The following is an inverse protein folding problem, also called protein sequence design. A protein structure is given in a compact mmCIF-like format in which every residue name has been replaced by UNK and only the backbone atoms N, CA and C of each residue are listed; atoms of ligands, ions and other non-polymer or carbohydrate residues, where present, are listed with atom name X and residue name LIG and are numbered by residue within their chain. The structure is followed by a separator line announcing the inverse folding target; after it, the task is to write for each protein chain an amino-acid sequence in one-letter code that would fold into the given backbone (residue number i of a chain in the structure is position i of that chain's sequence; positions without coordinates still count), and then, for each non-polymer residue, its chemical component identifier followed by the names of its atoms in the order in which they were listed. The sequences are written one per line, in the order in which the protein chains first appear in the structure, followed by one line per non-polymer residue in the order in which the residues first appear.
data_IF_871276774180
#
_entry.id   IF_871276774180
#
_cell.length_a   1.000
_cell.length_b   1.000
_cell.length_c   1.000
_cell.angle_alpha   90.00
_cell.angle_beta   90.00
_cell.angle_gamma   90.00
#
_symmetry.space_group_name_H-M   'P 1'
#
loop_
_entity.id
_entity.type
_entity.pdbx_description
1 polymer ?
#
# COMPACT_ATOMS: atom_id res chain seq x y z
N UNK A 1 23.72 1.77 -4.77
CA UNK A 1 22.95 1.28 -4.10
C UNK A 1 21.96 0.21 -4.64
N UNK A 2 21.67 -0.92 -4.30
CA UNK A 2 21.10 -2.28 -4.80
C UNK A 2 19.98 -2.31 -3.93
N UNK A 3 18.98 -2.53 -4.58
CA UNK A 3 17.51 -2.77 -3.64
C UNK A 3 16.25 -4.03 -4.22
N UNK A 4 15.83 -4.73 -3.45
CA UNK A 4 15.22 -5.84 -3.82
C UNK A 4 13.74 -5.18 -3.79
N UNK A 5 12.94 -5.55 -5.05
CA UNK A 5 11.37 -5.34 -4.54
C UNK A 5 10.49 -6.62 -4.54
N UNK A 6 9.96 -7.01 -3.92
CA UNK A 6 8.92 -8.23 -3.51
C UNK A 6 7.59 -7.55 -3.62
N UNK A 7 6.79 -8.68 -4.12
CA UNK A 7 5.42 -8.63 -5.09
C UNK A 7 4.34 -8.33 -3.38
N UNK A 8 3.90 -9.63 -3.46
CA UNK A 8 2.14 -9.51 -2.29
C UNK A 8 3.51 -10.51 -1.18
N UNK A 9 3.07 -9.79 0.10
CA UNK A 9 4.22 -10.87 1.25
C UNK A 9 3.93 -11.74 1.70
N UNK A 10 2.01 -11.72 1.78
CA UNK A 10 1.16 -12.24 2.31
C UNK A 10 1.69 -13.05 3.93
N UNK A 11 2.33 -12.08 4.59
CA UNK A 11 2.63 -13.15 5.99
C UNK A 11 4.10 -13.77 5.71
N UNK A 12 4.34 -14.22 4.47
CA UNK A 12 5.30 -15.01 4.14
C UNK A 12 7.10 -14.05 4.42
N UNK A 13 7.24 -13.88 5.63
CA UNK A 13 8.50 -12.70 5.38
C UNK A 13 9.85 -13.24 5.70
N UNK A 14 10.02 -14.73 6.64
CA UNK A 14 10.60 -15.74 6.64
C UNK A 14 11.16 -15.65 5.49
N UNK A 15 10.90 -16.45 4.90
CA UNK A 15 10.62 -17.11 3.30
C UNK A 15 11.17 -15.87 2.27
N UNK A 16 10.67 -14.52 2.42
CA UNK A 16 11.13 -13.67 1.66
C UNK A 16 12.70 -13.18 1.92
N UNK A 17 13.18 -13.25 3.10
CA UNK A 17 14.68 -13.23 3.70
C UNK A 17 15.09 -14.38 3.46
N UNK A 18 14.74 -15.34 3.50
CA UNK A 18 15.69 -16.75 3.07
C UNK A 18 16.14 -16.87 1.81
N UNK A 19 14.70 -16.22 1.07
CA UNK A 19 15.25 -15.95 -0.66
C UNK A 19 16.12 -14.78 -1.25
N UNK A 20 16.20 -13.64 0.00
CA UNK A 20 16.73 -12.53 -0.78
C UNK A 20 18.65 -13.42 0.07
N UNK A 21 18.55 -13.74 1.18
CA UNK A 21 19.86 -14.82 0.97
C UNK A 21 20.66 -15.34 0.40
N UNK A 22 19.63 -16.38 -0.04
CA UNK A 22 19.84 -17.11 -0.89
C UNK A 22 20.56 -16.28 -2.36
N UNK A 23 19.59 -15.36 -2.96
CA UNK A 23 19.82 -14.56 -4.40
C UNK A 23 21.46 -13.91 -3.61
N UNK A 24 21.71 -13.07 -2.53
CA UNK A 24 22.62 -12.76 -2.33
C UNK A 24 23.69 -13.22 -2.48
N UNK A 25 23.85 -14.41 -2.11
CA UNK A 25 24.58 -16.02 -1.96
C UNK A 25 25.27 -15.91 -3.12
N UNK A 26 24.04 -16.34 -4.18
CA UNK A 26 24.25 -16.89 -5.18
C UNK A 26 25.05 -15.59 -6.38
N UNK A 27 24.78 -15.00 -6.59
CA UNK A 27 24.68 -13.51 -7.32
C UNK A 27 25.92 -12.98 -6.59
N UNK A 28 26.58 -13.18 -5.59
CA UNK A 28 27.73 -12.43 -4.82
C UNK A 28 27.20 -10.90 -4.69
N UNK A 29 25.95 -10.48 -4.53
CA UNK A 29 26.04 -9.04 -4.42
C UNK A 29 25.46 -9.00 -3.03
N UNK A 30 25.39 -7.61 -2.37
CA UNK A 30 24.74 -7.31 -1.03
C UNK A 30 23.07 -6.25 -1.60
N UNK A 31 22.37 -6.22 -0.89
CA UNK A 31 20.94 -5.76 -0.86
C UNK A 31 21.01 -4.50 0.41
N UNK A 32 20.68 -3.31 -0.30
CA UNK A 32 21.03 -1.95 0.61
C UNK A 32 19.32 -1.94 1.31
N UNK A 33 18.63 -2.71 0.29
CA UNK A 33 17.25 -2.24 1.02
C UNK A 33 16.04 -3.47 0.19
N UNK A 34 15.16 -3.67 1.38
CA UNK A 34 14.21 -4.43 0.78
C UNK A 34 12.86 -3.91 0.77
N UNK A 35 11.97 -3.47 -0.22
CA UNK A 35 11.12 -3.02 -0.84
C UNK A 35 9.42 -3.71 -1.14
N UNK A 36 8.65 -4.11 0.18
CA UNK A 36 7.23 -5.10 -0.17
C UNK A 36 6.57 -4.72 -1.01
N UNK A 37 5.46 -4.63 -1.74
CA UNK A 37 4.47 -3.93 -2.57
C UNK A 37 2.60 -4.51 -2.15
N UNK A 38 2.79 -4.57 -0.34
CA UNK A 38 1.28 -4.73 -0.11
C UNK A 38 1.43 -6.04 0.23
N UNK A 39 0.18 -6.25 0.93
CA UNK A 39 -0.08 -7.50 1.72
C UNK A 39 0.49 -8.49 2.37
N UNK A 40 1.23 -7.41 2.89
CA UNK A 40 2.48 -7.59 4.35
C UNK A 40 2.06 -8.55 5.46
N UNK A 41 0.52 -8.24 5.47
CA UNK A 41 0.19 -8.76 7.22
C UNK A 41 1.23 -8.59 8.32
N UNK A 42 0.99 -7.83 8.58
CA UNK A 42 1.44 -6.99 9.63
C UNK A 42 0.79 -7.48 11.43
N UNK A 43 0.61 -8.65 11.14
CA UNK A 43 0.07 -9.47 12.55
C UNK A 43 0.46 -9.75 13.67
N UNK A 44 0.63 -8.65 14.96
CA UNK A 44 1.11 -8.66 15.91
C UNK A 44 0.84 -10.19 17.18
N UNK A 45 -1.00 -10.38 16.94
CA UNK A 45 -1.37 -11.69 17.53
C UNK A 45 -2.40 -12.06 17.02
N UNK A 46 -2.96 -12.80 17.51
CA UNK A 46 -4.97 -13.79 17.29
C UNK A 46 -5.85 -12.71 16.85
N UNK A 47 -5.90 -11.84 17.96
CA UNK A 47 -6.56 -10.42 17.54
C UNK A 47 -7.01 -9.53 16.93
N UNK A 48 -5.20 -9.20 16.00
CA UNK A 48 -5.23 -8.47 14.94
C UNK A 48 -5.63 -9.21 13.75
N UNK A 49 -5.91 -10.68 13.38
CA UNK A 49 -6.31 -11.40 12.62
C UNK A 49 -8.24 -10.96 12.23
N UNK A 50 -8.73 -10.63 13.77
CA UNK A 50 -10.40 -9.97 13.20
C UNK A 50 -10.04 -8.65 12.57
N UNK A 51 -8.63 -8.03 12.16
CA UNK A 51 -9.53 -6.97 11.49
C UNK A 51 -8.47 -7.33 10.19
N UNK A 52 -8.42 -8.79 10.00
CA UNK A 52 -8.05 -8.57 7.91
C UNK A 52 -9.63 -9.15 7.41
N UNK A 53 -9.63 -8.27 6.60
CA UNK A 53 -10.41 -8.83 4.99
C UNK A 53 -10.19 -10.23 4.58
N UNK A 54 -10.15 -11.51 5.31
CA UNK A 54 -10.04 -12.49 4.81
C UNK A 54 -11.36 -13.76 5.13
N UNK A 55 -11.50 -14.27 4.00
CA UNK A 55 -12.08 -15.38 5.04
C UNK A 55 -11.63 -16.21 6.16
N UNK A 56 -12.37 -16.69 7.63
CA UNK A 56 -11.51 -17.29 8.34
C UNK A 56 -10.56 -18.41 8.02
N UNK A 57 -10.94 -19.41 7.17
CA UNK A 57 -9.96 -20.57 6.75
C UNK A 57 -8.70 -19.93 6.31
N UNK A 58 -8.63 -19.00 5.72
CA UNK A 58 -6.73 -18.11 5.32
C UNK A 58 -6.66 -17.14 6.41
N UNK A 59 -7.21 -17.06 8.02
CA UNK A 59 -6.84 -15.89 8.59
C UNK A 59 -5.30 -16.83 9.40
N UNK A 60 -4.10 -16.61 9.14
CA UNK A 60 -3.32 -17.39 9.16
C UNK A 60 -2.29 -16.12 10.30
N UNK A 61 -1.33 -16.79 11.55
CA UNK A 61 -0.82 -15.72 11.93
C UNK A 61 0.54 -15.45 10.80
N UNK A 62 1.09 -16.12 10.53
CA UNK A 62 2.17 -15.61 9.48
C UNK A 62 3.67 -15.95 10.30
N UNK A 63 4.35 -15.20 9.89
CA UNK A 63 5.89 -14.59 10.63
C UNK A 63 6.09 -13.83 11.38
N UNK A 64 5.53 -12.43 11.09
CA UNK A 64 5.91 -11.35 11.55
C UNK A 64 6.01 -11.06 12.89
N UNK A 65 4.87 -11.16 13.70
CA UNK A 65 4.88 -11.58 14.91
C UNK A 65 6.38 -11.81 15.66
N UNK A 66 7.06 -12.40 15.10
CA UNK A 66 8.33 -12.50 15.99
C UNK A 66 9.51 -11.70 15.47
N UNK A 67 9.27 -10.89 14.50
CA UNK A 67 10.03 -9.71 14.10
C UNK A 67 9.37 -8.62 15.13
N UNK A 68 8.21 -8.48 15.22
CA UNK A 68 7.75 -7.18 16.26
C UNK A 68 7.77 -7.77 17.51
N UNK A 69 7.86 -9.43 18.15
CA UNK A 69 8.57 -9.31 19.68
C UNK A 69 9.60 -9.23 19.67
N UNK A 70 10.78 -8.98 18.96
CA UNK A 70 12.07 -9.10 18.66
C UNK A 70 12.66 -10.24 18.69
N UNK A 71 12.08 -11.28 18.88
CA UNK A 71 12.52 -12.95 18.45
C UNK A 71 13.22 -12.93 17.02
N UNK A 72 13.35 -12.33 16.59
CA UNK A 72 14.11 -12.41 14.97
C UNK A 72 14.43 -10.88 14.77
N UNK A 73 15.30 -10.14 14.07
CA UNK A 73 15.27 -8.90 13.35
C UNK A 73 15.61 -9.38 11.96
N UNK A 74 14.75 -8.31 11.42
CA UNK A 74 15.30 -7.95 10.07
C UNK A 74 16.46 -7.95 9.50
N UNK A 75 17.11 -8.81 8.48
CA UNK A 75 18.30 -9.47 7.95
C UNK A 75 18.56 -7.68 7.07
N UNK A 76 18.16 -6.90 6.34
CA UNK A 76 17.91 -6.32 6.05
C UNK A 76 16.96 -4.56 6.08
N UNK A 77 16.98 -3.74 6.22
CA UNK A 77 16.16 -2.55 6.23
C UNK A 77 15.06 -2.85 5.26
N UNK A 78 13.81 -2.86 5.80
CA UNK A 78 12.69 -2.80 4.73
C UNK A 78 11.44 -1.99 4.74
N UNK A 79 11.21 -1.62 3.66
CA UNK A 79 10.11 -0.62 3.51
C UNK A 79 8.96 -1.46 3.15
N UNK A 80 7.76 -0.51 3.44
CA UNK A 80 6.64 -1.11 2.71
C UNK A 80 5.35 -0.62 2.80
N UNK A 81 4.31 -1.15 1.78
CA UNK A 81 2.75 -0.23 1.34
C UNK A 81 2.02 -1.10 2.00
N UNK A 82 0.93 -0.82 2.37
CA UNK A 82 -0.22 -1.76 3.05
C UNK A 82 -1.24 -2.48 1.21
N UNK A 83 -1.65 -3.42 1.56
CA UNK A 83 -2.47 -4.08 0.77
C UNK A 83 -4.11 -4.27 1.00
N UNK A 84 -5.04 -5.07 0.61
CA UNK A 84 -6.05 -5.35 0.91
C UNK A 84 -5.75 -6.19 2.01
N UNK A 85 -4.87 -7.15 2.07
CA UNK A 85 -5.15 -7.97 3.55
C UNK A 85 -4.19 -8.12 5.09
N UNK A 86 -4.38 -6.85 5.08
CA UNK A 86 -3.65 -6.70 6.47
C UNK A 86 -4.39 -6.29 7.90
N UNK A 87 -3.25 -6.32 8.75
CA UNK A 87 -4.13 -5.61 10.03
C UNK A 87 -4.09 -4.82 10.03
N UNK A 88 -5.59 -4.42 9.64
CA UNK A 88 -5.60 -3.01 9.51
C UNK A 88 -5.96 -1.91 10.46
N UNK A 89 -6.38 -2.21 11.81
CA UNK A 89 -6.16 -1.77 13.27
C UNK A 89 -4.20 -1.44 13.40
N UNK A 90 -3.13 -2.23 13.35
CA UNK A 90 -2.12 -1.68 13.64
C UNK A 90 -1.62 -1.01 12.50
N UNK A 91 -1.78 -0.78 11.03
CA UNK A 91 -1.50 -0.07 10.09
C UNK A 91 -2.22 1.75 10.23
N UNK A 92 -3.41 1.68 10.84
CA UNK A 92 -4.40 2.90 11.36
C UNK A 92 -3.23 3.15 12.29
N UNK A 93 -2.75 2.61 13.45
CA UNK A 93 -2.04 3.53 14.72
C UNK A 93 -0.71 4.24 13.69
N UNK A 94 -0.12 3.36 12.88
CA UNK A 94 0.89 4.43 11.38
C UNK A 94 0.80 4.56 10.14
N UNK A 95 -0.77 5.76 10.74
CA UNK A 95 -1.43 5.93 9.55
C UNK A 95 -0.74 7.10 8.51
N UNK A 96 0.44 7.89 9.18
CA UNK A 96 1.12 8.71 8.47
C UNK A 96 2.71 8.03 8.53
N UNK A 97 2.81 6.80 8.50
CA UNK A 97 4.05 5.70 8.50
C UNK A 97 4.82 5.73 9.78
N UNK A 98 5.59 4.85 9.93
CA UNK A 98 6.65 4.58 11.16
C UNK A 98 7.13 3.31 11.14
N UNK A 99 8.34 2.50 11.68
CA UNK A 99 8.38 1.00 12.45
C UNK A 99 7.68 0.46 12.73
N UNK A 100 7.18 -0.83 12.09
CA UNK A 100 6.07 -2.13 12.32
C UNK A 100 7.07 -2.90 13.68
N UNK A 101 8.49 -2.92 13.16
CA UNK A 101 9.25 -3.77 13.69
C UNK A 101 10.61 -3.35 13.57
N UNK A 102 11.52 -4.04 14.48
CA UNK A 102 12.93 -3.26 13.90
C UNK A 102 13.19 -3.54 12.55
N UNK A 103 13.89 -2.21 11.80
CA UNK A 103 14.64 -2.36 10.67
C UNK A 103 13.32 -2.82 9.49
N UNK A 104 11.75 -2.62 10.26
CA UNK A 104 10.38 -2.79 9.14
C UNK A 104 10.11 -1.64 9.12
N UNK A 105 9.92 -0.61 8.25
CA UNK A 105 9.32 0.75 8.15
C UNK A 105 7.58 0.31 7.30
N UNK A 106 6.62 0.69 7.63
CA UNK A 106 5.73 1.02 7.10
C UNK A 106 5.56 2.71 6.49
N UNK A 107 5.48 2.37 5.30
CA UNK A 107 4.96 4.44 4.35
C UNK A 107 3.96 4.79 5.16
N UNK A 108 2.69 4.13 5.41
CA UNK A 108 1.82 5.21 5.81
C UNK A 108 0.54 4.52 4.94
N UNK A 109 -0.33 5.10 5.13
CA UNK A 109 -1.31 5.33 4.37
C UNK A 109 -1.19 5.93 2.65
N UNK A 110 -0.47 6.75 2.94
CA UNK A 110 0.26 7.95 1.77
C UNK A 110 1.56 8.52 2.39
N UNK A 111 2.70 8.52 1.54
CA UNK A 111 4.01 8.92 2.21
C UNK A 111 5.10 9.05 0.97
N UNK A 112 6.28 9.63 1.61
CA UNK A 112 7.19 9.81 1.07
C UNK A 112 8.19 9.76 2.02
N UNK A 113 9.08 9.01 1.87
CA UNK A 113 10.31 8.98 2.78
C UNK A 113 11.89 8.79 2.30
N UNK A 114 12.50 9.18 2.62
CA UNK A 114 13.83 8.49 1.99
C UNK A 114 15.07 7.98 2.63
N UNK A 115 15.50 7.06 2.04
CA UNK A 115 16.42 6.34 2.33
C UNK A 115 17.93 5.91 1.73
N UNK A 116 18.69 6.50 2.50
CA UNK A 116 19.94 7.19 1.92
C UNK A 116 19.62 8.80 0.66
N UNK A 117 19.82 8.48 -0.69
CA UNK A 117 19.36 9.42 -1.38
C UNK A 117 18.49 8.96 -2.28
N UNK A 118 17.79 7.88 -1.89
CA UNK A 118 16.72 7.26 -2.49
C UNK A 118 15.26 7.86 -1.89
N UNK A 119 14.71 8.68 -3.03
CA UNK A 119 13.20 9.30 -2.49
C UNK A 119 12.14 8.83 -3.34
N UNK A 120 11.44 8.08 -1.82
CA UNK A 120 10.44 6.96 -1.94
C UNK A 120 9.16 7.37 -1.54
N UNK A 121 7.82 7.85 -2.39
CA UNK A 121 6.34 7.80 -2.51
C UNK A 121 5.73 6.30 -2.50
N UNK A 122 4.59 6.75 -1.88
CA UNK A 122 3.71 5.64 -2.03
C UNK A 122 2.24 5.90 -1.38
N UNK A 123 1.13 4.81 -1.94
CA UNK A 123 -0.11 4.85 -1.46
C UNK A 123 -0.49 3.60 -1.44
N UNK A 124 -0.88 3.15 0.10
CA UNK A 124 -1.41 2.14 0.69
C UNK A 124 -2.93 1.59 0.30
N UNK A 125 -3.27 0.07 0.00
CA UNK A 125 -4.66 0.07 -0.54
C UNK A 125 -4.90 -0.05 -1.70
N UNK A 126 -6.42 -0.62 -1.94
CA UNK A 126 -6.55 -0.56 -3.20
C UNK A 126 -7.61 0.63 -3.63
N UNK A 127 -8.24 0.89 -4.76
CA UNK A 127 -8.82 1.81 -5.09
C UNK A 127 -10.59 1.37 -4.75
N UNK A 128 -11.71 1.62 -4.85
CA UNK A 128 -12.73 1.69 -4.91
C UNK A 128 -13.93 2.98 -4.44
N UNK A 129 -14.49 2.99 -5.42
CA UNK A 129 -15.25 4.22 -6.10
C UNK A 129 -16.31 4.88 -4.94
N UNK A 130 -16.93 4.28 -4.46
CA UNK A 130 -17.79 4.19 -3.67
C UNK A 130 -17.17 4.59 -2.20
N UNK A 131 -15.90 4.48 -1.69
CA UNK A 131 -15.58 4.55 -0.74
C UNK A 131 -14.06 5.80 -1.38
N UNK A 132 -13.83 6.41 -1.86
CA UNK A 132 -12.82 6.90 -2.49
C UNK A 132 -13.43 9.09 -1.98
N UNK A 133 -13.93 9.19 -1.84
CA UNK A 133 -14.17 10.29 -1.46
C UNK A 133 -14.86 10.36 -0.37
N UNK A 134 -15.00 9.37 0.83
CA UNK A 134 -15.20 9.34 2.33
C UNK A 134 -13.77 9.91 2.91
N UNK A 135 -13.87 9.81 4.11
CA UNK A 135 -12.73 10.15 5.19
C UNK A 135 -12.57 8.48 5.78
N UNK A 136 -11.28 8.52 6.13
CA UNK A 136 -11.21 7.29 7.04
C UNK A 136 -11.95 7.56 8.57
N UNK A 137 -13.33 6.81 8.11
CA UNK A 137 -13.82 6.62 9.22
C UNK A 137 -14.10 5.14 10.38
N UNK A 138 -13.59 3.94 10.00
CA UNK A 138 -13.30 2.94 9.94
C UNK A 138 -12.40 3.08 10.68
N UNK A 139 -13.13 1.91 12.40
CA UNK A 139 -12.56 1.96 13.54
C UNK A 139 -12.42 0.45 14.22
N UNK A 140 -11.89 -0.05 14.54
CA UNK A 140 -12.09 -1.41 15.76
C UNK A 140 -13.20 -1.26 17.08
N UNK A 141 -13.51 -2.27 17.15
CA UNK A 141 -14.21 -3.53 16.57
C UNK A 141 -14.95 -2.86 15.10
N UNK A 142 -14.41 -3.65 14.46
CA UNK A 142 -15.09 -3.38 12.99
C UNK A 142 -16.23 -4.18 12.94
N UNK A 143 -17.55 -2.97 13.26
CA UNK A 143 -18.77 -3.72 13.35
C UNK A 143 -19.68 -4.57 12.44
N UNK A 144 -18.87 -3.90 10.44
CA UNK A 144 -19.90 -4.78 9.79
C UNK A 144 -18.11 -5.21 8.41
N UNK A 145 -18.63 -6.43 8.09
CA UNK A 145 -18.23 -6.71 6.90
C UNK A 145 -17.17 -5.66 5.99
N UNK A 146 -17.97 -4.55 5.56
CA UNK A 146 -17.99 -3.94 4.96
C UNK A 146 -16.75 -2.88 5.37
N UNK A 147 -16.56 -2.68 7.05
CA UNK A 147 -15.72 -1.66 7.37
C UNK A 147 -14.30 -2.19 7.15
N UNK A 148 -14.38 -3.55 7.50
CA UNK A 148 -12.86 -3.98 7.44
C UNK A 148 -12.22 -4.12 5.82
N UNK A 149 -13.39 -4.31 4.68
CA UNK A 149 -12.71 -4.04 3.62
C UNK A 149 -12.33 -2.27 3.68
N UNK A 150 -13.42 -1.68 3.57
CA UNK A 150 -13.29 -0.05 3.27
C UNK A 150 -12.13 0.49 3.72
N UNK A 151 -11.21 -0.06 4.94
CA UNK A 151 -10.37 0.67 6.13
C UNK A 151 -9.23 0.66 4.88
N UNK A 152 -8.97 -0.37 3.77
CA UNK A 152 -7.56 -0.15 3.29
C UNK A 152 -8.28 0.73 1.70
N UNK A 153 -9.35 0.88 1.61
CA UNK A 153 -9.66 1.58 0.19
C UNK A 153 -9.14 2.83 0.36
N UNK A 154 -8.24 3.02 -1.12
CA UNK A 154 -7.71 4.55 -0.97
C UNK A 154 -8.92 5.47 -0.97
N UNK A 155 -8.59 6.62 -0.55
CA UNK A 155 -8.92 7.77 0.08
C UNK A 155 -8.40 9.12 -1.33
N UNK A 156 -9.23 9.64 -1.65
CA UNK A 156 -9.27 11.11 -2.28
C UNK A 156 -8.32 11.68 -1.48
N UNK A 157 -8.21 12.04 -0.35
CA UNK A 157 -7.45 12.96 0.45
C UNK A 157 -6.28 12.20 0.40
N UNK A 158 -5.62 11.17 0.61
CA UNK A 158 -4.71 10.96 0.64
C UNK A 158 -3.61 11.16 -0.88
N UNK A 159 -4.70 10.78 -1.95
CA UNK A 159 -3.95 11.05 -3.25
C UNK A 159 -4.22 12.73 -3.26
N UNK A 160 -4.45 13.65 -2.83
CA UNK A 160 -4.45 14.62 -2.97
C UNK A 160 -3.64 15.53 -2.51
N UNK A 161 -2.41 14.57 -1.43
CA UNK A 161 -1.93 14.82 -0.73
C UNK A 161 -0.33 14.37 -1.36
N UNK A 162 -0.96 13.23 -2.14
CA UNK A 162 0.83 12.91 -2.91
C UNK A 162 0.84 13.83 -4.10
N UNK A 163 -0.17 14.51 -4.73
CA UNK A 163 0.01 15.34 -6.27
C UNK A 163 0.31 16.50 -6.11
N UNK A 164 0.32 16.82 -4.02
CA UNK A 164 1.28 17.95 -3.93
C UNK A 164 2.63 18.04 -3.87
N UNK A 165 3.13 16.97 -3.96
CA UNK A 165 4.73 16.59 -3.93
C UNK A 165 5.11 17.32 -5.26
N UNK A 166 5.99 18.32 -4.67
CA UNK A 166 6.10 18.92 -6.46
C UNK A 166 8.29 18.34 -6.90
N UNK A 167 9.08 18.00 -5.96
CA UNK A 167 10.47 17.43 -6.01
C UNK A 167 10.30 15.86 -6.44
N UNK A 168 11.25 15.63 -7.54
CA UNK A 168 11.25 14.30 -8.01
C UNK A 168 11.29 13.25 -6.74
N UNK A 169 10.35 12.18 -7.35
CA UNK A 169 10.58 11.25 -6.74
C UNK A 169 11.28 9.59 -7.53
N UNK A 170 12.71 9.22 -6.93
CA UNK A 170 12.79 8.04 -7.40
C UNK A 170 12.31 7.10 -8.22
N UNK A 171 11.52 6.65 -6.58
CA UNK A 171 10.53 5.29 -7.05
C UNK A 171 8.81 5.81 -6.32
N UNK A 172 7.77 5.25 -6.70
CA UNK A 172 6.52 5.21 -6.47
C UNK A 172 5.89 3.57 -6.15
N UNK A 173 5.30 3.46 -4.91
CA UNK A 173 5.04 2.45 -4.95
C UNK A 173 3.33 2.52 -4.31
N UNK A 174 2.43 1.38 -5.11
CA UNK A 174 1.25 1.26 -5.26
C UNK A 174 0.89 -0.50 -4.98
N UNK A 175 -0.10 -0.83 -4.07
CA UNK A 175 -0.29 -1.84 -4.19
C UNK A 175 -1.18 -2.32 -5.34
N UNK A 176 -2.11 -1.37 -5.53
CA UNK A 176 -2.89 -1.96 -7.20
C UNK A 176 -2.54 -1.00 -8.12
N UNK A 177 -2.62 -1.55 -9.37
CA UNK A 177 -1.52 -1.34 -10.83
C UNK A 177 -2.79 0.13 -10.95
N UNK A 178 -1.86 0.98 -12.07
CA UNK A 178 -2.67 2.46 -12.44
C UNK A 178 -3.25 1.64 -13.61
N UNK A 179 -4.79 2.28 -13.63
CA UNK A 179 -5.26 2.16 -14.65
C UNK A 179 -4.76 2.03 -15.88
N UNK A 180 -4.80 1.03 -17.18
CA UNK A 180 -4.31 1.43 -18.45
C UNK A 180 -2.55 1.31 -18.40
N UNK A 181 -2.48 1.01 -17.01
CA UNK A 181 -0.44 0.66 -17.58
C UNK A 181 -0.07 -0.71 -18.64
N UNK A 182 -1.18 -1.55 -18.28
CA UNK A 182 -0.87 -2.64 -19.44
C UNK A 182 -1.02 -2.30 -20.69
N UNK A 183 -1.43 -1.24 -21.56
CA UNK A 183 -1.06 -0.75 -22.97
C UNK A 183 0.29 -0.12 -23.20
N UNK A 184 0.83 -0.16 -22.23
CA UNK A 184 2.48 0.27 -22.32
C UNK A 184 3.48 -1.11 -22.28
N UNK A 185 3.22 -1.99 -22.09
CA UNK A 185 3.45 -3.49 -21.91
C UNK A 185 3.67 -4.26 -22.57
N UNK A 186 3.40 -5.94 -22.33
CA UNK A 186 3.01 -6.89 -23.23
C UNK A 186 1.79 -7.48 -22.82
N UNK A 187 0.58 -6.82 -23.15
CA UNK A 187 -0.74 -7.54 -22.97
C UNK A 187 -0.74 -8.68 -23.35
N UNK A 188 -0.58 -9.11 -24.35
CA UNK A 188 -0.90 -10.31 -25.37
C UNK A 188 -0.21 -11.62 -24.13
N UNK A 189 1.07 -10.68 -23.64
CA UNK A 189 1.75 -12.39 -21.90
C UNK A 189 0.79 -11.79 -21.16
N UNK A 190 0.06 -10.91 -20.83
CA UNK A 190 -0.40 -10.87 -19.59
C UNK A 190 -1.79 -11.39 -19.40
N UNK A 191 -2.86 -11.63 -20.66
CA UNK A 191 -3.95 -12.24 -21.12
C UNK A 191 -3.26 -14.11 -21.03
N UNK A 192 -2.19 -14.15 -21.84
CA UNK A 192 -2.12 -15.46 -21.91
C UNK A 192 -1.46 -16.03 -20.25
N UNK A 193 -1.13 -15.28 -19.25
CA UNK A 193 -0.91 -15.44 -18.16
C UNK A 193 -2.10 -15.64 -17.09
N UNK A 194 -2.90 -14.66 -17.01
CA UNK A 194 -4.26 -14.24 -16.82
C UNK A 194 -5.56 -14.40 -17.01
N UNK A 195 -5.80 -14.68 -17.81
CA UNK A 195 -7.00 -15.02 -18.73
C UNK A 195 -8.42 -14.23 -18.68
N UNK A 196 -8.97 -14.73 -16.87
CA UNK A 196 -10.05 -13.43 -16.47
C UNK A 196 -9.53 -12.30 -16.34
N UNK A 197 -8.26 -10.96 -16.64
CA UNK A 197 -8.60 -9.92 -17.07
C UNK A 197 -8.66 -9.71 -17.91
N UNK A 198 -8.84 -9.89 -19.14
CA UNK A 198 -9.60 -9.91 -20.84
C UNK A 198 -9.96 -9.20 -20.68
N UNK A 199 -10.93 -8.59 -20.28
CA UNK A 199 -12.07 -7.86 -20.47
C UNK A 199 -11.98 -6.91 -19.72
N UNK A 200 -11.36 -7.06 -18.49
CA UNK A 200 -11.14 -5.45 -17.80
C UNK A 200 -10.24 -4.78 -18.67
N UNK A 201 -8.89 -5.53 -19.26
CA UNK A 201 -7.94 -4.80 -20.26
C UNK A 201 -8.23 -4.83 -21.58
N UNK A 202 -9.77 -4.86 -21.99
CA UNK A 202 -10.18 -4.13 -22.80
C UNK A 202 -11.43 -2.98 -22.82
N UNK A 203 -12.48 -2.95 -21.69
CA UNK A 203 -12.95 -1.87 -21.71
C UNK A 203 -12.17 -0.81 -20.48
N UNK A 204 -10.72 -1.36 -20.57
CA UNK A 204 -10.04 -0.48 -19.94
C UNK A 204 -10.11 0.07 -18.04
N UNK A 205 -11.35 -0.74 -17.56
CA UNK A 205 -11.41 -0.92 -15.70
C UNK A 205 -10.17 -1.05 -15.39
N UNK A 206 -9.28 -2.19 -15.68
CA UNK A 206 -8.28 -2.86 -14.90
C UNK A 206 -7.42 -1.53 -14.18
N UNK A 207 -7.28 -1.40 -12.98
CA UNK A 207 -6.25 -0.51 -12.05
C UNK A 207 -7.35 0.19 -11.42
N UNK A 208 -6.77 0.82 -11.08
CA UNK A 208 -6.55 2.36 -10.21
C UNK A 208 -6.98 3.35 -10.38
N UNK A 209 -7.61 4.32 -11.26
CA UNK A 209 -8.01 5.26 -11.42
C UNK A 209 -6.77 7.07 -10.85
N UNK A 210 -6.95 6.57 -9.15
CA UNK A 210 -6.02 7.74 -8.73
C UNK A 210 -4.54 7.24 -8.92
N UNK A 211 -4.14 5.56 -9.03
CA UNK A 211 -3.00 5.61 -9.31
C UNK A 211 -2.31 6.00 -10.77
N UNK A 212 -3.67 6.13 -11.72
CA UNK A 212 -3.13 6.50 -13.25
C UNK A 212 -3.20 7.92 -13.30
N UNK A 213 -3.59 8.49 -12.05
CA UNK A 213 -3.43 10.12 -12.39
C UNK A 213 -2.22 11.03 -11.68
N UNK A 214 -1.81 9.65 -10.52
CA UNK A 214 -0.38 10.00 -9.94
C UNK A 214 0.90 9.84 -10.52
N UNK A 215 0.53 8.33 -11.43
CA UNK A 215 1.39 7.80 -12.29
C UNK A 215 1.99 9.40 -13.25
N UNK A 216 0.92 10.21 -14.19
CA UNK A 216 1.20 11.11 -14.99
C UNK A 216 1.47 12.48 -14.12
N UNK A 217 0.97 12.39 -12.58
CA UNK A 217 1.36 13.73 -12.50
C UNK A 217 2.83 14.02 -11.52
N UNK A 218 3.20 12.63 -11.20
CA UNK A 218 4.36 12.64 -10.08
C UNK A 218 5.69 11.89 -10.85
N UNK A 219 5.67 11.59 -11.68
CA UNK A 219 6.28 10.76 -13.42
C UNK A 219 7.75 10.10 -12.14
N UNK A 220 7.61 9.45 -11.78
CA UNK A 220 8.90 8.59 -10.65
C UNK A 220 9.49 8.16 -11.49
N UNK A 221 10.78 8.03 -11.48
CA UNK A 221 11.90 6.86 -12.19
C UNK A 221 11.35 5.24 -12.15
N UNK A 222 10.63 4.96 -11.13
CA UNK A 222 10.52 3.56 -11.06
C UNK A 222 9.19 3.71 -10.17
N UNK A 223 7.97 2.74 -10.68
CA UNK A 223 7.01 2.48 -9.91
C UNK A 223 6.54 0.74 -10.29
N UNK A 224 6.77 0.40 -8.61
CA UNK A 224 6.60 -1.13 -8.42
C UNK A 224 4.82 -1.22 -7.50
N UNK A 225 4.19 -2.47 -8.10
CA UNK A 225 2.91 -3.18 -7.78
C UNK A 225 2.90 -4.31 -7.40
N UNK A 226 1.43 -4.68 -7.09
CA UNK A 226 1.69 -6.14 -6.78
C UNK A 226 -0.10 -6.69 -7.05
N UNK A 227 -0.32 -7.24 -6.28
CA UNK A 227 -2.26 -7.20 -6.22
C UNK A 227 -2.32 -8.32 -6.81
N UNK A 228 -1.87 -8.15 -8.57
CA UNK A 228 -2.60 -9.34 -9.32
C UNK A 228 -1.76 -10.62 -9.67
N UNK A 229 -0.89 -10.85 -8.76
CA UNK A 229 -0.46 -11.67 -8.58
C UNK A 229 0.16 -12.36 -9.80
N UNK A 230 1.04 -11.53 -10.43
CA UNK A 230 1.98 -11.91 -12.01
C UNK A 230 3.08 -10.74 -12.21
N UNK A 231 4.30 -11.38 -12.63
CA UNK A 231 5.21 -10.10 -13.21
C UNK A 231 4.43 -9.65 -14.18
N UNK A 232 4.69 -8.51 -14.33
CA UNK A 232 4.65 -7.74 -15.39
C UNK A 232 5.49 -6.15 -15.78
N UNK A 233 5.86 -5.81 -16.62
CA UNK A 233 6.87 -4.73 -17.49
C UNK A 233 6.22 -3.93 -17.82
N UNK A 234 6.10 -2.59 -17.55
CA UNK A 234 6.27 -1.36 -18.81
C UNK A 234 7.14 -0.22 -18.82
N UNK A 235 6.51 0.31 -19.90
CA UNK A 235 7.22 1.91 -19.86
C UNK A 235 6.64 2.79 -20.64
N UNK A 236 6.45 3.87 -19.48
CA UNK A 236 5.62 4.86 -19.86
C UNK A 236 6.56 6.44 -20.11
N UNK A 237 6.52 6.38 -21.01
CA UNK A 237 7.21 8.17 -22.00
C UNK A 237 6.42 9.18 -21.77
N UNK A 238 6.74 10.14 -20.59
CA UNK A 238 6.18 11.19 -20.21
C UNK A 238 6.48 12.54 -20.95
N UNK A 239 5.98 13.13 -21.73
CA UNK A 239 5.82 14.75 -22.59
C UNK A 239 7.16 15.17 -22.80
N UNK A 240 7.61 15.22 -21.56
CA UNK A 240 9.15 16.19 -20.57
C UNK A 240 10.25 15.49 -20.63
N UNK A 241 10.12 14.32 -21.82
CA UNK A 241 11.52 13.70 -21.42
C UNK A 241 11.77 12.36 -20.49
N UNK A 242 11.10 12.27 -19.52
CA UNK A 242 10.79 11.60 -18.00
C UNK A 242 10.54 10.61 -18.69
N UNK A 243 11.04 9.33 -18.37
CA UNK A 243 10.26 7.89 -18.50
C UNK A 243 10.15 7.41 -16.78
N UNK A 244 8.97 6.53 -17.18
CA UNK A 244 8.53 5.79 -15.43
C UNK A 244 9.02 4.31 -16.00
N UNK A 245 9.81 3.31 -15.60
CA UNK A 245 9.94 2.28 -15.96
C UNK A 245 8.88 1.21 -14.48
N UNK A 246 8.04 0.64 -14.84
CA UNK A 246 7.09 0.11 -14.20
C UNK A 246 7.30 -1.71 -13.96
N UNK A 247 6.68 -2.37 -13.16
CA UNK A 247 7.29 -3.41 -12.74
C UNK A 247 6.08 -3.93 -11.32
N UNK A 248 5.54 -4.81 -11.45
CA UNK A 248 4.57 -5.89 -10.96
C UNK A 248 5.04 -6.98 -11.11
N UNK A 249 5.45 -7.42 -9.75
CA UNK A 249 5.36 -8.77 -9.23
C UNK A 249 4.23 -9.67 -8.66
N UNK A 250 4.68 -10.78 -8.61
CA UNK A 250 3.83 -11.70 -8.02
C UNK A 250 3.97 -12.06 -6.64
N UNK A 251 2.97 -12.68 -6.13
CA UNK A 251 3.14 -13.11 -4.50
C UNK A 251 4.19 -14.14 -3.81
N UNK A 252 4.59 -14.32 -2.86
CA UNK A 252 5.92 -14.89 -2.31
C UNK A 252 5.29 -16.16 -2.50
N UNK A 253 5.75 -17.33 -3.91
CA UNK A 253 5.43 -18.56 -3.59
C UNK A 253 6.93 -19.23 -4.39
N UNK A 254 6.58 -21.17 -4.17
CA UNK A 254 7.84 -21.37 -4.96
C UNK A 254 7.57 -21.46 -6.55
N UNK A 255 8.64 -21.10 -7.16
CA UNK A 255 8.26 -21.25 -8.64
C UNK A 255 7.36 -19.90 -9.23
N UNK A 256 7.26 -18.66 -8.40
CA UNK A 256 6.66 -17.50 -8.91
C UNK A 256 7.54 -15.97 -9.18
N UNK A 257 7.50 -15.55 -10.16
CA UNK A 257 8.28 -14.12 -9.99
C UNK A 257 8.03 -13.11 -9.10
N UNK A 258 8.25 -13.48 -7.50
CA UNK A 258 7.76 -12.58 -6.87
C UNK A 258 8.69 -11.43 -5.60
N UNK A 259 9.88 -12.00 -6.81
CA UNK A 259 11.17 -10.83 -6.33
C UNK A 259 12.56 -10.40 -7.45
N UNK A 260 12.38 -8.81 -7.30
CA UNK A 260 13.45 -8.27 -8.24
C UNK A 260 14.66 -7.66 -7.81
N UNK A 261 15.57 -8.10 -7.72
CA UNK A 261 16.96 -6.66 -7.94
C UNK A 261 16.91 -5.96 -8.81
N UNK A 262 17.37 -4.65 -8.01
CA UNK A 262 17.31 -3.35 -9.27
C UNK A 262 18.87 -2.48 -8.71
N UNK A 263 19.44 -2.33 -9.82
CA UNK A 263 20.57 -1.74 -9.12
C UNK A 263 20.51 -0.09 -9.35
N UNK A 264 21.08 0.45 -8.92
CA UNK A 264 20.98 2.15 -8.52
C UNK A 264 21.92 2.65 -8.44
N UNK A 265 22.77 2.70 -9.84
CA UNK A 265 24.81 3.09 -9.11
C UNK A 265 24.35 4.60 -8.37
N UNK A 266 23.61 5.41 -9.24
CA UNK A 266 23.84 6.63 -9.10
C UNK A 266 23.06 7.12 -7.56
N UNK A 267 22.92 6.34 -6.65
CA UNK A 267 22.36 6.47 -5.18
C UNK A 267 23.08 5.43 -4.21
N UNK A 268 23.01 6.22 -3.09
CA UNK A 268 23.93 6.31 -1.98
C UNK A 268 22.88 5.55 -0.72
N UNK A 269 23.06 4.75 0.00
CA UNK A 269 22.41 3.94 0.73
C UNK A 269 22.71 4.26 2.62
N UNK A 270 23.83 5.65 2.68
CA UNK A 270 24.31 5.94 3.77
C UNK A 270 23.38 6.81 4.41
N UNK A 271 23.15 6.80 5.56
CA UNK A 271 22.20 7.33 6.61
C UNK A 271 20.79 6.84 7.02
N UNK A 272 20.30 5.46 6.11
CA UNK A 272 19.03 4.91 5.98
C UNK A 272 17.96 5.66 6.22
N UNK A 273 16.81 5.56 6.77
CA UNK A 273 15.45 6.06 6.50
C UNK A 273 15.31 7.10 7.21
N UNK A 274 15.15 8.42 6.97
CA UNK A 274 14.99 9.56 6.79
C UNK A 274 13.77 10.78 6.47
N UNK A 275 12.49 10.83 7.43
CA UNK A 275 11.33 11.82 7.17
C UNK A 275 11.83 12.73 6.06
N UNK A 276 11.16 13.18 4.96
CA UNK A 276 11.03 13.97 3.97
C UNK A 276 10.32 15.51 4.11
N UNK A 277 11.84 16.39 4.09
CA UNK A 277 10.47 17.64 4.38
C UNK A 277 9.60 18.33 4.12
N UNK A 278 9.57 17.63 2.15
CA UNK A 278 8.58 18.17 1.55
C UNK A 278 7.37 17.87 1.62
N UNK A 279 7.48 16.02 2.48
CA UNK A 279 5.97 15.64 2.83
C UNK A 279 5.63 15.94 4.39
N UNK A 280 6.53 16.23 5.15
CA UNK A 280 5.91 16.69 6.11
C UNK A 280 5.57 18.14 6.14
N UNK A 281 5.45 18.87 5.06
CA UNK A 281 5.27 20.39 5.01
C UNK A 281 4.00 19.70 4.31
N UNK A 282 3.67 19.07 3.85
CA UNK A 282 2.28 18.71 2.57
C UNK A 282 1.33 18.43 3.49
N UNK A 283 1.92 17.55 4.97
CA UNK A 283 1.32 17.01 5.72
C UNK A 283 0.87 18.05 6.79
N UNK A 284 1.49 18.64 6.97
CA UNK A 284 1.23 20.12 8.01
C UNK A 284 0.14 21.00 7.29
N UNK A 285 0.38 20.98 5.94
CA UNK A 285 -0.48 22.16 5.07
C UNK A 285 -1.90 21.12 5.09
N UNK A 286 -1.98 20.13 5.08
CA UNK A 286 -3.33 19.71 4.90
C UNK A 286 -3.93 18.76 6.49
N UNK A 287 -3.59 19.14 7.27
CA UNK A 287 -3.86 17.96 8.13
C UNK A 287 -5.28 18.62 8.77
N UNK A 288 -5.95 20.39 8.58
CA UNK A 288 -7.20 20.52 9.13
C UNK A 288 -8.07 19.71 8.35
N UNK A 289 -7.74 19.49 7.09
CA UNK A 289 -8.52 18.93 6.46
C UNK A 289 -9.14 17.50 6.46
N UNK A 290 -8.07 16.82 7.25
CA UNK A 290 -8.17 15.26 7.18
C UNK A 290 -9.57 15.07 8.04
N UNK A 291 -10.01 14.09 7.20
CA UNK A 291 -11.15 13.42 7.54
C UNK A 291 -11.24 12.25 8.35
N UNK A 292 -11.58 12.04 9.64
CA UNK A 292 -11.45 10.66 10.50
C UNK A 292 -13.36 10.58 10.72
N UNK A 293 -13.98 10.85 9.49
CA UNK A 293 -15.91 10.51 9.13
C UNK A 293 -15.58 9.74 8.08
N UNK A 294 -17.28 9.19 8.08
CA UNK A 294 -17.69 9.48 6.32
C UNK A 294 -17.90 10.73 5.39
N UNK A 295 -18.04 11.90 6.23
CA UNK A 295 -17.80 13.14 5.39
C UNK A 295 -16.48 13.29 4.48
N UNK A 296 -16.06 13.59 3.10
CA UNK A 296 -15.53 14.10 2.55
C UNK A 296 -14.88 15.10 3.14
N UNK A 297 -13.52 15.31 2.83
CA UNK A 297 -12.52 16.04 3.50
C UNK A 297 -12.74 17.37 2.93
N UNK A 298 -12.62 17.96 3.77
CA UNK A 298 -12.89 19.64 2.52
C UNK A 298 -11.37 19.85 1.78
N UNK A 299 -12.15 20.66 0.72
CA UNK A 299 -11.79 21.05 -0.35
C UNK A 299 -10.68 21.51 0.11
N UNK A 300 -9.26 21.49 -0.72
CA UNK A 300 -7.89 22.37 -0.38
C UNK A 300 -7.96 23.51 -0.60
N UNK A 301 -7.24 23.70 0.23
CA UNK A 301 -6.80 25.11 0.39
C UNK A 301 -5.99 25.59 -0.86
N UNK A 302 -6.30 25.37 -1.77
CA UNK A 302 -5.61 25.15 -3.16
C UNK A 302 -4.10 26.71 -3.42
N UNK A 303 -4.01 27.41 -2.71
CA UNK A 303 -3.31 28.31 -2.62
C UNK A 303 -1.35 27.18 -2.66
N UNK A 304 -1.28 27.22 -3.94
CA UNK A 304 0.22 27.09 -3.76
C UNK A 304 1.12 27.87 -2.45
N UNK A 305 0.80 29.12 -1.91
CA UNK A 305 1.20 29.78 -0.94
C UNK A 305 1.36 29.34 0.07
N UNK A 306 -0.34 28.12 0.54
CA UNK A 306 -0.15 27.71 2.11
C UNK A 306 1.19 26.68 1.83
N UNK A 307 1.73 25.96 0.84
CA UNK A 307 2.35 25.01 1.21
C UNK A 307 4.13 25.26 1.37
N UNK A 308 4.44 25.96 0.82
CA UNK A 308 5.70 27.25 0.76
C UNK A 308 5.64 28.01 2.24
N UNK A 309 4.51 27.96 2.78
CA UNK A 309 5.25 28.70 4.24
C UNK A 309 4.93 27.62 5.14
N UNK A 310 4.17 26.48 4.96
CA UNK A 310 4.57 25.03 6.10
C UNK A 310 5.86 24.77 5.42
N UNK A 311 6.39 24.75 4.47
CA UNK A 311 7.68 24.58 4.31
C UNK A 311 8.50 25.21 4.82
N UNK A 312 8.85 26.52 4.86
CA UNK A 312 9.28 27.56 5.54
C UNK A 312 9.18 27.61 7.06
N UNK A 313 8.26 26.80 7.36
CA UNK A 313 7.68 26.41 9.13
C UNK A 313 8.81 25.05 9.16
N UNK A 314 8.65 24.06 8.68
CA UNK A 314 9.22 22.55 8.34
C UNK A 314 10.85 23.30 8.83
N UNK A 315 11.05 24.03 7.43
CA UNK A 315 12.51 24.03 7.82
C UNK A 315 13.24 24.95 8.66
N UNK A 316 12.27 25.78 9.87
CA UNK A 316 12.96 26.44 10.22
C UNK A 316 12.70 26.04 11.98
N UNK A 317 11.60 25.17 12.05
CA UNK A 317 11.30 24.04 12.92
C UNK A 317 11.35 22.54 13.79
N UNK A 318 11.94 21.66 12.30
CA UNK A 318 12.33 20.73 12.45
C UNK A 318 13.83 20.03 11.96
N UNK A 319 14.99 20.07 12.77
CA UNK A 319 16.28 19.95 12.53
C UNK A 319 16.69 18.70 12.08
N UNK A 320 17.42 18.58 11.69
CA UNK A 320 17.82 17.39 10.86
C UNK A 320 18.00 16.35 11.51
N UNK A 321 18.01 16.30 13.00
CA UNK A 321 18.37 15.09 13.67
C UNK A 321 16.66 14.65 13.80
N UNK A 322 16.15 16.02 14.08
CA UNK A 322 14.77 15.00 14.29
C UNK A 322 13.80 14.58 12.57
N UNK A 323 14.66 14.56 11.86
CA UNK A 323 14.43 14.06 10.54
C UNK A 323 14.68 12.26 10.49
N UNK A 324 15.22 11.85 11.60
CA UNK A 324 14.98 10.91 11.80
C UNK A 324 14.39 10.24 12.22
N UNK A 325 13.23 8.90 11.42
CA UNK A 325 12.01 8.65 12.34
C UNK A 325 11.89 7.84 14.02
N UNK A 326 11.23 8.43 14.22
CA UNK A 326 11.07 7.84 15.98
C UNK A 326 11.34 5.84 16.00
N UNK A 327 11.81 5.73 16.78
CA UNK A 327 12.43 4.12 17.21
C UNK A 327 11.00 3.64 17.32
N UNK A 328 11.18 2.14 16.91
CA UNK A 328 10.36 0.78 16.79
C UNK A 328 10.01 1.01 18.83
N UNK A 329 8.56 1.28 18.90
CA UNK A 329 7.62 1.06 20.45
C UNK A 329 6.37 0.04 19.87
N UNK A 330 6.59 -1.21 20.89
CA UNK A 330 5.51 -2.07 20.87
C UNK A 330 4.18 -1.27 21.34
N UNK A 331 2.71 -1.82 20.51
CA UNK A 331 1.76 -0.48 21.44
C UNK A 331 0.85 -1.77 21.99
N UNK A 332 0.79 -3.56 21.52
CA UNK A 332 0.28 -4.20 22.76
C UNK A 332 1.10 -5.28 22.57
N UNK A 333 0.58 -6.59 23.40
CA UNK A 333 1.35 -7.57 23.67
C UNK A 333 1.57 -8.75 22.82
N UNK A 334 2.49 -9.15 21.79
CA UNK A 334 2.63 -10.06 20.57
C UNK A 334 2.35 -11.28 20.84
N UNK A 335 2.24 -12.00 20.25
CA UNK A 335 1.90 -13.32 20.41
C UNK A 335 2.91 -14.23 21.00
N UNK A 336 2.39 -14.95 21.59
CA UNK A 336 2.75 -16.00 22.45
C UNK A 336 2.64 -17.35 22.79
N UNK A 337 2.96 -18.18 21.64
CA UNK A 337 3.49 -19.60 21.72
C UNK A 337 2.66 -20.78 22.91
N UNK A 338 3.64 -20.27 23.62
CA UNK A 338 3.71 -21.10 25.07
C UNK A 338 1.96 -20.66 26.14
N UNK A 339 1.52 -19.58 25.47
CA UNK A 339 0.23 -19.02 26.55
C UNK A 339 -1.14 -19.11 25.51
N UNK A 340 -0.94 -18.51 24.29
CA UNK A 340 -1.92 -18.67 23.58
C UNK A 340 -2.43 -19.58 23.11
N UNK A 341 -3.57 -20.08 23.73
CA UNK A 341 -4.92 -21.38 23.10
C UNK A 341 -5.93 -20.88 21.96
N UNK A 342 -5.99 -19.56 21.83
CA UNK A 342 -7.01 -18.96 20.38
C UNK A 342 -6.26 -19.55 19.17
N UNK A 343 -7.11 -20.02 18.65
CA UNK A 343 -6.65 -19.99 17.35
C UNK A 343 -7.34 -18.98 16.20
N UNK A 344 -6.38 -18.77 14.82
CA UNK A 344 -6.97 -18.03 13.99
C UNK A 344 -8.55 -18.18 14.04
N UNK A 345 -9.37 -16.98 14.16
CA UNK A 345 -10.40 -16.99 13.71
C UNK A 345 -11.02 -17.11 15.43
N UNK A 346 -9.75 -16.99 16.27
CA UNK A 346 -11.65 -17.27 17.85
C UNK A 346 -10.73 -16.00 18.25
N UNK A 347 -10.00 -14.95 17.94
CA UNK A 347 -9.36 -13.91 18.70
C UNK A 347 -10.54 -12.53 18.74
N UNK A 348 -10.74 -12.19 19.39
CA UNK A 348 -11.25 -10.71 20.03
C UNK A 348 -11.05 -9.32 19.44
N UNK A 349 -11.70 -8.70 18.73
CA UNK A 349 -11.10 -7.84 18.20
C UNK A 349 -11.28 -6.55 19.04
N UNK A 350 -9.92 -5.78 18.46
CA UNK A 350 -9.60 -4.68 19.67
C UNK A 350 -10.53 -3.47 19.69
N UNK A 351 -10.72 -3.13 21.28
CA UNK A 351 -11.46 -2.26 21.22
C UNK A 351 -11.16 -0.64 21.35
N UNK A 352 -11.16 -0.02 20.12
CA UNK A 352 -10.45 1.25 20.03
C UNK A 352 -8.98 1.25 19.60
N UNK A 353 -8.87 2.67 19.50
CA UNK A 353 -7.07 2.31 18.61
C UNK A 353 -6.41 3.01 19.74
N UNK A 354 -4.87 2.63 19.23
CA UNK A 354 -3.95 2.36 20.17
C UNK A 354 -3.60 3.77 20.04
N UNK A 355 -2.85 4.62 20.88
CA UNK A 355 -1.86 5.94 19.85
C UNK A 355 -0.44 5.39 20.30
N UNK A 356 0.00 5.33 19.04
CA UNK A 356 1.28 4.90 18.76
C UNK A 356 1.95 5.94 19.27
N UNK A 357 3.18 5.77 19.80
CA UNK A 357 4.21 6.92 20.14
C UNK A 357 4.87 7.46 19.24
N UNK A 358 5.22 6.79 17.87
CA UNK A 358 5.83 7.22 16.70
C UNK A 358 4.98 8.20 16.21
N UNK A 359 3.42 7.96 15.65
CA UNK A 359 2.61 8.94 15.52
C UNK A 359 2.25 10.37 16.68
N UNK A 360 2.23 10.21 17.68
CA UNK A 360 2.30 11.60 18.64
C UNK A 360 3.36 12.02 18.79
N UNK A 361 4.47 11.49 18.11
CA UNK A 361 5.60 12.26 18.34
C UNK A 361 6.20 12.86 17.08
N UNK A 362 5.35 12.53 15.70
CA UNK A 362 5.16 13.18 14.44
C UNK A 362 4.50 14.35 14.50
N UNK A 363 3.47 14.12 15.56
CA UNK A 363 2.25 15.30 15.58
C UNK A 363 2.85 16.03 16.24
N UNK A 364 3.07 16.08 17.31
CA UNK A 364 4.01 17.12 18.13
C UNK A 364 4.99 18.04 17.56
N UNK A 365 5.85 16.80 17.07
CA UNK A 365 7.25 17.43 16.10
C UNK A 365 6.75 18.28 15.29
N UNK A 366 5.26 18.41 14.46
CA UNK A 366 5.00 19.52 13.80
C UNK A 366 3.86 20.09 14.26
N UNK A 367 3.71 20.67 15.79
CA UNK A 367 2.83 21.54 16.07
C UNK A 367 1.41 21.50 15.54
N UNK A 368 0.62 19.62 15.82
CA UNK A 368 -0.58 18.88 15.17
C UNK A 368 -1.14 18.53 16.21
N UNK A 369 -2.57 18.24 16.07
CA UNK A 369 -2.99 17.42 17.32
C UNK A 369 -3.59 16.04 16.67
N UNK A 370 -3.75 15.89 17.43
CA UNK A 370 -4.06 14.29 17.53
C UNK A 370 -5.51 13.47 16.89
N UNK A 371 -5.90 13.18 15.54
CA UNK A 371 -6.99 13.13 15.23
C UNK A 371 -7.56 11.61 14.99
N UNK A 372 -6.21 10.21 15.58
CA UNK A 372 -6.66 8.94 14.75
C UNK A 372 -7.60 8.05 16.06
N UNK A 373 -8.06 9.05 17.34
CA UNK A 373 -8.70 8.27 18.31
C UNK A 373 -9.93 8.77 18.30
N UNK A 374 -10.30 9.91 17.35
CA UNK A 374 -11.58 11.00 17.19
C UNK A 374 -12.42 9.71 17.18
N UNK A 375 -13.46 9.94 17.30
CA UNK A 375 -14.90 9.52 17.24
C UNK A 375 -15.75 9.72 15.87
N UNK A 376 -15.55 8.93 14.58
CA UNK A 376 -16.47 9.10 13.52
C UNK A 376 -17.60 9.34 13.56
N UNK A 377 -18.35 9.31 14.67
CA UNK A 377 -19.83 9.03 14.91
C UNK A 377 -20.07 11.38 15.34
N UNK A 378 -18.71 12.13 15.27
CA UNK A 378 -19.04 13.58 15.19
C UNK A 378 -19.89 14.25 16.22
N UNK A 379 -19.91 13.49 17.47
CA UNK A 379 -20.56 14.09 18.56
C UNK A 379 -19.45 14.65 19.99
N UNK A 380 -19.35 15.55 19.72
CA UNK A 380 -18.26 16.50 21.01
C UNK A 380 -19.24 16.29 22.06
N UNK A 381 -19.13 15.42 23.02
CA UNK A 381 -19.72 15.01 24.29
C UNK A 381 -18.90 14.31 25.57
N UNK A 382 -18.18 14.88 26.09
CA UNK A 382 -17.86 13.64 27.26
C UNK A 382 -18.73 13.33 27.73
N UNK A 383 -18.50 11.91 27.51
CA UNK A 383 -19.55 11.05 28.11
C UNK A 383 -19.24 10.54 29.79
N UNK A 384 -19.86 11.72 30.59
CA UNK A 384 -19.71 11.17 32.33
C UNK A 384 -20.39 10.41 32.49
N UNK A 385 -20.53 8.90 32.85
CA UNK A 385 -21.13 8.08 32.78
C UNK A 385 -22.62 8.12 34.05
N UNK A 386 -23.83 7.58 33.47
CA UNK A 386 -24.86 7.13 33.67
C UNK A 386 -25.91 6.48 33.41
N UNK A 387 -26.24 5.31 33.49
CA UNK A 387 -27.43 4.38 32.97
C UNK A 387 -28.71 4.73 32.67
N UNK A 388 -29.65 3.90 32.07
CA UNK A 388 -30.79 3.46 32.30
C UNK A 388 -31.86 3.42 30.21
N UNK A 389 -32.19 2.50 30.36
CA UNK A 389 -33.04 1.81 29.35
C UNK A 389 -33.91 2.49 28.19
N UNK A 390 -34.16 2.16 27.18
CA UNK A 390 -35.29 2.45 26.53
C UNK A 390 -35.08 2.09 24.57
N UNK A 391 -35.83 0.50 24.97
CA UNK A 391 -36.19 0.33 23.41
C UNK A 391 -37.20 1.10 22.47
N UNK A 392 -36.25 1.61 21.70
CA UNK A 392 -37.47 2.13 20.51
C UNK A 392 -37.35 1.43 18.64
N UNK A 393 -38.30 0.35 18.21
CA UNK A 393 -38.33 0.47 16.91
C UNK A 393 -38.59 1.37 16.06
N UNK A 394 -37.87 1.55 14.92
CA UNK A 394 -37.79 2.23 13.65
C UNK A 394 -37.82 1.31 12.27
N UNK A 395 -38.95 0.83 12.28
CA UNK A 395 -38.65 0.29 10.18
C UNK A 395 -38.77 1.51 9.50
N UNK A 396 -37.84 1.84 8.38
CA UNK A 396 -37.85 2.70 7.00
C UNK A 396 -37.88 1.68 5.99
N UNK A 397 -38.91 1.92 5.37
CA UNK A 397 -38.97 1.46 4.01
C UNK A 397 -38.42 2.62 2.87
N UNK A 398 -37.21 2.19 2.47
CA UNK A 398 -37.19 3.23 1.17
C UNK A 398 -36.49 2.32 -0.02
N UNK A 399 -37.70 2.56 -0.95
CA UNK A 399 -37.93 1.86 -2.13
C UNK A 399 -36.46 3.35 -2.73
N UNK A 400 -35.72 2.35 -3.92
CA UNK A 400 -34.76 2.93 -4.77
C UNK A 400 -35.54 3.90 -5.80
N UNK A 401 -35.41 4.86 -6.46
CA UNK A 401 -35.39 5.46 -7.61
C UNK A 401 -34.77 4.78 -8.63
N UNK A 402 -35.72 4.57 -9.76
CA UNK A 402 -35.21 4.03 -11.16
C UNK A 402 -34.43 4.58 -12.04
N UNK A 403 -33.25 3.93 -12.70
CA UNK A 403 -32.52 4.55 -13.65
C UNK A 403 -32.54 5.59 -14.61
N UNK A 404 -31.91 6.51 -14.88
CA UNK A 404 -32.64 7.28 -16.31
C UNK A 404 -31.71 7.22 -17.38
N UNK A 405 -32.90 7.16 -18.19
CA UNK A 405 -32.85 6.71 -19.54
C UNK A 405 -31.99 7.81 -20.24
N UNK A 406 -31.01 7.29 -21.07
CA UNK A 406 -29.90 7.62 -21.92
C UNK A 406 -30.46 7.77 -23.85
N UNK A 407 -30.93 8.91 -23.60
CA UNK A 407 -31.51 9.67 -25.41
C UNK A 407 -30.39 10.09 -25.81
N UNK A 408 -29.95 9.73 -27.53
CA UNK A 408 -28.80 9.43 -27.93
C UNK A 408 -29.40 10.82 -29.18
N UNK A 409 -27.59 11.46 -28.95
CA UNK A 409 -27.36 11.99 -30.25
C UNK A 409 -25.97 11.44 -30.67
N UNK A 410 -26.38 11.03 -31.89
CA UNK A 410 -24.93 10.67 -32.97
C UNK A 410 -24.10 12.20 -33.00
N UNK A 411 -22.98 12.10 -32.91
CA UNK A 411 -21.83 13.11 -33.36
C UNK A 411 -20.71 12.22 -34.05
N UNK A 412 -20.61 12.60 -35.62
CA UNK A 412 -19.41 12.02 -36.63
C UNK A 412 -18.54 12.86 -35.65
N UNK A 413 -17.24 12.19 -35.52
CA UNK A 413 -16.08 12.93 -35.51
C UNK A 413 -15.24 11.60 -36.44
N UNK A 414 -14.99 12.13 -37.71
CA UNK A 414 -13.64 11.48 -38.57
C UNK A 414 -12.45 12.32 -37.97
N UNK A 415 -11.83 11.63 -37.53
CA UNK A 415 -10.47 12.43 -37.28
C UNK A 415 -9.15 11.49 -37.45
N UNK A 416 -8.48 11.77 -38.21
CA UNK A 416 -7.25 10.72 -38.72
C UNK A 416 -6.23 10.14 -38.16
N UNK A 417 -5.72 8.68 -38.47
CA UNK A 417 -4.72 8.23 -37.59
C UNK A 417 -3.43 8.49 -37.21
N UNK A 418 -3.34 8.57 -35.93
CA UNK A 418 -1.95 8.69 -35.12
C UNK A 418 -1.45 7.05 -34.28
N UNK A 419 -0.96 6.64 -35.67
CA UNK A 419 0.09 4.75 -36.01
C UNK A 419 0.34 5.04 -34.24
N UNK A 420 0.13 3.97 -33.23
CA UNK A 420 0.69 3.76 -32.25
C UNK A 420 1.86 3.10 -32.46
N UNK A 421 2.83 3.41 -32.87
CA UNK A 421 4.70 2.37 -32.90
C UNK A 421 5.21 1.84 -31.50
N UNK A 422 4.72 0.65 -31.90
CA UNK A 422 5.05 -0.59 -31.05
C UNK A 422 6.62 -0.54 -31.09
N UNK A 423 7.45 0.14 -30.32
CA UNK A 423 8.95 -0.34 -30.01
C UNK A 423 9.38 -1.33 -28.88
N UNK A 424 10.19 -2.05 -29.36
CA UNK A 424 9.96 -3.81 -29.03
C UNK A 424 11.28 -2.90 -27.75
N UNK A 425 10.70 -3.52 -26.96
CA UNK A 425 11.26 -3.66 -25.18
C UNK A 425 13.04 -3.92 -25.16
N UNK A 426 13.83 -3.00 -25.05
CA UNK A 426 15.22 -3.46 -25.57
C UNK A 426 15.65 -4.86 -23.71
N UNK A 427 16.29 -5.35 -24.86
CA UNK A 427 16.30 -7.13 -23.67
C UNK A 427 18.08 -6.65 -22.84
N UNK A 428 18.22 -5.33 -23.10
CA UNK A 428 19.36 -5.47 -22.11
C UNK A 428 19.11 -3.65 -21.42
N UNK A 429 18.14 -4.12 -20.35
CA UNK A 429 18.05 -2.79 -19.15
C UNK A 429 18.27 -2.96 -17.98
N UNK A 430 18.67 -1.98 -16.88
CA UNK A 430 18.94 -2.25 -15.26
C UNK A 430 18.21 -3.28 -14.67
N UNK A 431 17.40 -3.94 -15.25
CA UNK A 431 16.37 -5.48 -14.67
C UNK A 431 17.53 -6.64 -14.67
N UNK A 432 17.99 -7.28 -13.64
CA UNK A 432 18.95 -8.19 -13.63
C UNK A 432 17.87 -9.42 -12.58
N UNK A 433 17.63 -10.33 -13.54
CA UNK A 433 16.51 -11.55 -13.65
C UNK A 433 17.21 -12.16 -12.36
N UNK A 434 16.34 -12.31 -11.48
CA UNK A 434 16.91 -13.45 -10.71
C UNK A 434 16.71 -15.00 -11.80
N UNK A 435 18.05 -15.89 -11.81
CA UNK A 435 18.19 -17.01 -12.58
C UNK A 435 16.91 -18.13 -12.64
N UNK A 436 16.63 -18.18 -13.63
CA UNK A 436 15.42 -19.85 -13.53
C UNK A 436 16.62 -20.48 -13.34
N UNK A 437 16.08 -21.14 -12.06
CA UNK A 437 17.10 -22.58 -11.55
C UNK A 437 17.00 -23.56 -13.08
N UNK A 438 18.43 -23.99 -13.50
CA UNK A 438 18.91 -25.02 -14.34
C UNK A 438 18.15 -26.15 -14.64
N UNK A 439 17.43 -26.40 -15.46
CA UNK A 439 16.62 -27.46 -15.91
C UNK A 439 16.35 -28.57 -15.94
N UNK A 440 16.88 -29.07 -14.72
CA UNK A 440 17.64 -31.14 -14.51
C UNK A 440 16.15 -31.63 -15.47
N UNK A 441 16.45 -32.43 -16.24
CA UNK A 441 15.67 -33.43 -17.22
C UNK A 441 14.52 -33.45 -16.69
N UNK A 442 13.45 -33.76 -17.40
CA UNK A 442 12.24 -33.30 -16.99
C UNK A 442 11.59 -34.27 -16.43
N UNK A 443 11.20 -34.31 -15.28
CA UNK A 443 10.36 -35.34 -14.83
C UNK A 443 8.86 -35.81 -15.22
N UNK A 444 8.62 -37.22 -14.82
CA UNK A 444 7.14 -37.52 -15.70
C UNK A 444 6.23 -36.43 -15.29
N UNK A 445 5.07 -36.65 -16.15
CA UNK A 445 4.00 -35.60 -16.15
C UNK A 445 2.96 -35.96 -14.70
N UNK A 446 2.96 -34.81 -14.06
CA UNK A 446 2.02 -34.97 -12.88
C UNK A 446 1.02 -35.37 -13.06
N UNK A 447 -0.05 -36.14 -11.79
CA UNK A 447 -1.14 -36.10 -12.05
C UNK A 447 -2.60 -34.93 -12.44
N UNK A 448 -3.70 -34.83 -12.91
CA UNK A 448 -4.33 -34.12 -13.27
C UNK A 448 -4.63 -32.78 -12.00
N UNK A 449 -4.16 -31.73 -11.81
CA UNK A 449 -3.88 -30.58 -10.97
C UNK A 449 -5.82 -30.50 -10.29
N UNK A 450 -5.65 -30.83 -8.90
CA UNK A 450 -6.97 -30.25 -8.25
C UNK A 450 -6.86 -28.40 -8.66
N UNK A 451 -7.47 -27.70 -8.39
CA UNK A 451 -7.38 -26.45 -8.86
C UNK A 451 -7.31 -25.76 -7.74
N UNK A 452 -5.96 -25.12 -7.86
CA UNK A 452 -5.32 -24.42 -6.84
C UNK A 452 -6.15 -23.57 -5.78
N UNK A 453 -6.57 -24.07 -4.62
CA UNK A 453 -7.71 -23.58 -3.70
C UNK A 453 -7.34 -21.88 -3.48
N UNK A 454 -6.43 -21.40 -3.75
CA UNK A 454 -5.45 -20.45 -3.03
C UNK A 454 -5.65 -18.84 -4.22
N UNK A 455 -6.82 -19.52 -5.41
CA UNK A 455 -7.18 -18.53 -6.78
C UNK A 455 -8.39 -17.49 -5.46
N UNK A 456 -7.93 -16.48 -4.86
CA UNK A 456 -9.08 -15.52 -4.27
C UNK A 456 -9.33 -15.18 -5.88
N UNK A 457 -10.89 -15.30 -5.86
CA UNK A 457 -11.89 -14.31 -6.78
C UNK A 457 -11.66 -13.23 -6.73
N UNK A 458 -11.66 -12.64 -7.81
CA UNK A 458 -11.75 -11.01 -8.11
C UNK A 458 -12.99 -10.22 -7.12
N UNK A 459 -14.43 -11.26 -7.28
CA UNK A 459 -15.63 -10.66 -6.72
C UNK A 459 -15.79 -11.15 -5.53
N UNK A 460 -14.65 -11.25 -4.89
CA UNK A 460 -14.57 -11.17 -3.30
C UNK A 460 -13.59 -10.43 -2.59
N UNK A 461 -13.03 -9.22 -3.73
CA UNK A 461 -11.99 -8.12 -3.67
C UNK A 461 -12.97 -7.15 -4.07
#
# INVERSE_FOLDING_TARGET
MRIAVEGCCHGELDKIYAALAHLERVEHVKVDLLICCGDFQAVRNVDDLECMSVPDKYKELGTFHRYYSGEVRAPVPTLFIGGNHEASNYLWELYYGGFVAPDVYYLGHSGVVKFGDLRIGGLSGIFKGNDYRKGHYERPPYTHGGEVKSAYHVRQFDVEKLKSVAEPLDVFLSHDWPRGISRYGDQAELIRKKRFLADELRDNSLGSPPAEELLHALKPRYWFSAHLHVKFAAMVRHGDERCTRFLALDKCLPRRDFMQVIDLPDKSAAGGFTLDREWLSVLRANHARHSVTRKPASAPNSAPSSIAEHRTWVERNVSDEALKPPEFVKTIEPHDAANERRRPGQGTAPRGVERNPQTVRLMEMLALDFKLDLDPGGGGGVRGGNGGGGANNFQNNFRAPPPPQHQGQGGDWTGEGGGIQRYPIPREGPFTLVPRQARGAPPPPPPPRKADDNEINLDDL
#
